data_IF_777338763276
#
_entry.id   IF_777338763276
#
_cell.length_a   1.000
_cell.length_b   1.000
_cell.length_c   1.000
_cell.angle_alpha   90.00
_cell.angle_beta   90.00
_cell.angle_gamma   90.00
#
_symmetry.space_group_name_H-M   'P 1'
#
loop_
_entity.id
_entity.type
_entity.pdbx_description
1 polymer ?
#
# COMPACT_ATOMS: atom_id res chain seq x y z
N UNK A 1 -37.82 0.20 -1.03
CA UNK A 1 -37.09 0.37 -1.04
C UNK A 1 -35.76 0.19 -1.40
N UNK A 2 -35.89 -0.12 -1.84
CA UNK A 2 -35.26 0.05 -2.18
C UNK A 2 -34.06 -0.37 -2.10
N UNK A 3 -34.42 -0.36 -1.84
CA UNK A 3 -33.36 -0.22 -0.87
C UNK A 3 -32.68 -0.60 -1.04
N UNK A 4 -32.49 -2.06 -0.64
CA UNK A 4 -30.90 -3.01 -1.12
C UNK A 4 -29.95 -2.54 -1.68
N UNK A 5 -30.02 -1.71 -2.69
CA UNK A 5 -29.02 -1.21 -3.85
C UNK A 5 -28.38 -0.12 -2.88
N UNK A 6 -29.68 1.15 -2.15
CA UNK A 6 -28.93 2.14 -1.61
C UNK A 6 -27.95 1.70 0.12
N UNK A 7 -28.40 0.73 -0.07
CA UNK A 7 -27.95 0.11 1.41
C UNK A 7 -26.22 -0.50 1.27
N UNK A 8 -26.26 -1.19 -0.38
CA UNK A 8 -24.64 -1.65 -0.46
C UNK A 8 -24.12 -0.65 -0.46
N UNK A 9 -24.53 0.83 -1.12
CA UNK A 9 -23.85 1.81 -1.40
C UNK A 9 -23.12 1.79 0.02
N UNK A 10 -24.09 1.99 0.74
CA UNK A 10 -23.52 2.75 1.76
C UNK A 10 -22.05 1.39 2.89
N UNK A 11 -21.95 0.32 2.28
CA UNK A 11 -21.05 -0.32 2.61
C UNK A 11 -19.91 -0.34 2.50
N UNK A 12 -19.28 1.10 1.68
CA UNK A 12 -17.98 1.48 1.53
C UNK A 12 -17.43 1.61 2.97
N UNK A 13 -16.44 0.48 3.31
CA UNK A 13 -15.34 0.99 4.08
C UNK A 13 -15.22 2.23 4.85
N UNK A 14 -16.00 2.51 6.34
CA UNK A 14 -15.54 3.59 7.05
C UNK A 14 -13.94 3.86 7.62
N UNK A 15 -13.31 2.33 7.89
CA UNK A 15 -12.38 2.84 7.79
C UNK A 15 -11.27 2.20 6.67
N UNK A 16 -10.47 3.31 6.98
CA UNK A 16 -8.80 2.36 5.67
C UNK A 16 -8.65 1.46 5.65
N UNK A 17 -8.06 0.91 4.76
CA UNK A 17 -7.24 -0.38 5.15
C UNK A 17 -5.92 -0.27 5.24
N UNK A 18 -4.61 -0.76 5.12
CA UNK A 18 -3.45 -0.38 5.04
C UNK A 18 -2.84 -1.60 4.43
N UNK A 19 -1.87 -1.09 3.55
CA UNK A 19 -1.55 -2.00 2.46
C UNK A 19 -0.07 -1.93 2.49
N UNK A 20 1.11 -2.76 2.30
CA UNK A 20 2.44 -3.05 1.77
C UNK A 20 2.66 -3.36 0.51
N UNK A 21 2.95 -2.29 -0.54
CA UNK A 21 3.35 -2.02 -1.66
C UNK A 21 4.83 -2.19 -2.49
N UNK A 22 5.50 -3.19 -2.97
CA UNK A 22 6.69 -3.98 -3.15
C UNK A 22 7.47 -3.16 -4.29
N UNK A 23 8.12 -2.37 -4.57
CA UNK A 23 8.40 -2.52 -6.35
C UNK A 23 10.09 -3.08 -6.25
N UNK A 24 10.50 -3.08 -7.19
CA UNK A 24 12.37 -2.87 -7.33
C UNK A 24 12.58 -1.47 -8.07
N UNK A 25 13.55 -0.74 -7.38
CA UNK A 25 13.67 0.60 -7.16
C UNK A 25 14.18 0.71 -8.67
N UNK A 26 14.69 -0.28 -9.75
CA UNK A 26 15.68 -0.38 -10.92
C UNK A 26 14.69 0.27 -11.85
N UNK A 27 13.25 -0.07 -11.44
CA UNK A 27 11.96 -0.21 -12.46
C UNK A 27 11.33 1.13 -12.24
N UNK A 28 10.62 0.65 -10.94
CA UNK A 28 10.52 2.18 -10.45
C UNK A 28 10.44 2.59 -9.10
N UNK A 29 10.77 3.77 -8.83
CA UNK A 29 11.42 4.46 -7.61
C UNK A 29 10.49 5.25 -6.98
N UNK A 30 10.41 5.21 -5.68
CA UNK A 30 9.04 5.69 -4.97
C UNK A 30 9.16 7.16 -5.22
N UNK A 31 10.57 7.92 -5.64
CA UNK A 31 10.33 8.99 -5.55
C UNK A 31 9.82 9.59 -6.73
N UNK A 32 9.73 9.02 -7.99
CA UNK A 32 8.90 9.29 -8.93
C UNK A 32 7.14 9.80 -8.72
N UNK A 33 6.65 9.04 -7.90
CA UNK A 33 5.60 9.18 -7.00
C UNK A 33 5.36 10.80 -6.67
N UNK A 34 6.61 11.27 -5.82
CA UNK A 34 6.86 12.05 -4.85
C UNK A 34 6.94 13.69 -6.08
N UNK A 35 7.77 13.41 -7.43
CA UNK A 35 7.93 14.61 -7.93
C UNK A 35 6.69 14.55 -8.53
N UNK A 36 5.72 13.69 -9.02
CA UNK A 36 4.52 14.10 -9.10
C UNK A 36 3.32 14.43 -8.85
N UNK A 37 3.38 13.74 -7.69
CA UNK A 37 2.56 14.05 -6.53
C UNK A 37 1.31 13.15 -6.60
N UNK A 38 0.59 12.69 -7.63
CA UNK A 38 0.27 11.76 -8.06
C UNK A 38 0.57 11.14 -8.93
N UNK A 39 -0.05 9.48 -9.19
CA UNK A 39 0.67 8.74 -10.02
C UNK A 39 -0.42 7.20 -10.62
N UNK A 40 -0.66 6.84 -11.79
CA UNK A 40 -1.28 5.69 -12.30
C UNK A 40 -0.48 4.62 -11.76
N UNK A 41 -0.59 3.70 -10.46
CA UNK A 41 0.41 2.67 -10.41
C UNK A 41 0.23 0.99 -11.12
N UNK A 42 1.47 0.82 -11.52
CA UNK A 42 1.20 -0.16 -12.21
C UNK A 42 1.72 -1.66 -11.98
N UNK A 43 2.58 -1.34 -11.06
CA UNK A 43 3.40 -2.35 -10.61
C UNK A 43 3.17 -3.69 -9.76
N UNK A 44 1.76 -3.49 -9.70
CA UNK A 44 1.37 -4.95 -8.43
C UNK A 44 1.15 -5.73 -9.85
N UNK A 45 1.59 -6.05 -10.47
CA UNK A 45 1.57 -7.34 -11.63
C UNK A 45 0.12 -7.70 -11.88
N UNK A 46 0.13 -8.92 -13.08
CA UNK A 46 -1.19 -9.56 -13.53
C UNK A 46 -1.06 -11.34 -12.84
N UNK A 47 -0.10 -11.49 -11.71
CA UNK A 47 -0.03 -12.46 -10.76
C UNK A 47 -2.13 -12.92 -10.45
N UNK A 48 -2.83 -13.90 -9.64
CA UNK A 48 -3.66 -14.08 -9.32
C UNK A 48 -3.90 -13.45 -8.17
N UNK A 49 -2.77 -13.68 -7.15
CA UNK A 49 -2.52 -13.39 -5.72
C UNK A 49 -3.06 -11.88 -5.61
N UNK A 50 -1.92 -11.10 -6.64
CA UNK A 50 -2.05 -9.45 -6.52
C UNK A 50 -3.44 -8.94 -7.38
N UNK A 51 -4.03 -9.69 -8.20
CA UNK A 51 -5.06 -9.46 -8.93
C UNK A 51 -6.70 -9.39 -7.54
N UNK A 52 -6.24 -10.45 -6.90
CA UNK A 52 -7.14 -10.80 -5.24
C UNK A 52 -7.08 -10.02 -4.34
N UNK A 53 -5.98 -8.97 -4.39
CA UNK A 53 -5.65 -8.29 -3.17
C UNK A 53 -6.06 -6.59 -3.58
N UNK A 54 -5.67 -6.43 -4.85
CA UNK A 54 -6.11 -5.11 -5.82
C UNK A 54 -7.68 -5.02 -5.81
N UNK A 55 -8.55 -6.33 -5.72
CA UNK A 55 -9.52 -6.07 -5.78
C UNK A 55 -10.36 -5.34 -4.25
N UNK A 56 -9.74 -5.53 -3.23
CA UNK A 56 -9.67 -5.44 -1.96
C UNK A 56 -9.71 -3.82 -1.32
N UNK A 57 -8.76 -3.16 -2.34
CA UNK A 57 -8.25 -1.97 -2.36
C UNK A 57 -9.16 -0.57 -2.78
N UNK A 58 -9.42 0.28 -1.79
CA UNK A 58 -10.79 1.50 -1.43
C UNK A 58 -9.52 2.22 -1.35
N UNK A 59 -9.99 3.51 -2.49
CA UNK A 59 -9.92 4.90 -2.10
C UNK A 59 -9.75 5.79 -0.59
N UNK A 60 -8.56 5.65 -0.37
CA UNK A 60 -8.33 6.40 0.90
C UNK A 60 -7.49 5.46 1.89
N UNK A 61 -7.75 4.33 1.25
CA UNK A 61 -6.28 3.40 1.69
C UNK A 61 -5.25 3.87 1.99
N UNK A 62 -4.63 3.63 2.96
CA UNK A 62 -3.11 4.02 2.92
C UNK A 62 -1.96 3.05 2.32
N UNK A 63 -0.99 3.12 2.42
CA UNK A 63 -0.08 2.15 1.66
C UNK A 63 1.58 2.81 2.55
N UNK A 64 2.18 1.36 2.68
CA UNK A 64 3.67 1.70 3.25
C UNK A 64 4.23 0.87 1.98
N UNK A 65 5.29 2.27 0.88
CA UNK A 65 5.83 1.99 -0.02
C UNK A 65 7.25 1.44 0.35
N UNK A 66 7.52 0.06 -0.53
CA UNK A 66 9.05 -0.66 -0.18
C UNK A 66 9.75 -0.33 -1.56
N UNK A 67 11.05 -0.63 -1.02
CA UNK A 67 11.69 -0.89 -2.29
C UNK A 67 12.61 -2.16 -2.28
N UNK A 68 12.52 -2.71 -3.11
CA UNK A 68 13.69 -4.39 -2.91
C UNK A 68 15.31 -3.84 -3.47
N UNK A 69 15.49 -4.63 -4.23
CA UNK A 69 16.91 -4.54 -3.98
C UNK A 69 17.53 -3.46 -5.19
N UNK A 70 18.58 -2.51 -4.33
CA UNK A 70 19.30 -3.01 -2.85
C UNK A 70 18.91 -2.69 -1.53
N UNK A 71 18.01 -1.80 -1.87
CA UNK A 71 17.52 -1.54 -0.07
C UNK A 71 17.00 -2.15 0.84
N UNK A 72 16.00 -3.06 0.58
CA UNK A 72 15.51 -4.01 1.05
C UNK A 72 14.49 -3.08 2.12
N UNK A 73 13.92 -2.45 1.95
CA UNK A 73 13.87 -1.25 3.02
C UNK A 73 11.95 -0.37 2.56
N UNK A 74 11.22 -0.39 3.50
CA UNK A 74 10.30 0.62 3.71
C UNK A 74 10.65 1.81 3.00
N UNK A 75 10.49 2.79 3.03
CA UNK A 75 10.70 3.96 1.90
C UNK A 75 9.97 5.61 2.20
N UNK A 76 8.22 5.16 2.28
CA UNK A 76 7.31 5.82 2.06
C UNK A 76 5.87 5.88 2.47
N UNK A 77 5.40 6.57 2.48
CA UNK A 77 3.49 6.68 3.03
C UNK A 77 2.93 7.31 1.22
N UNK A 78 2.01 6.09 0.83
CA UNK A 78 1.16 6.47 -0.17
C UNK A 78 -0.30 6.47 0.42
N UNK A 79 -1.24 6.94 -0.78
CA UNK A 79 -2.60 7.12 -0.03
C UNK A 79 -3.38 6.74 -1.41
N UNK A 80 -4.11 5.46 -1.35
CA UNK A 80 -4.82 5.57 -2.89
C UNK A 80 -6.06 6.21 -3.29
N UNK A 81 -5.53 6.92 -3.85
CA UNK A 81 -6.59 8.39 -4.50
C UNK A 81 -7.79 7.66 -5.69
N UNK A 82 -7.88 6.94 -5.89
CA UNK A 82 -8.93 6.31 -7.21
C UNK A 82 -9.11 4.78 -6.38
N UNK A 83 -9.95 3.57 -6.40
CA UNK A 83 -10.28 2.75 -6.73
C UNK A 83 -9.41 2.33 -8.09
N UNK A 84 -9.66 0.46 -7.41
CA UNK A 84 -8.54 -0.10 -8.59
C UNK A 84 -9.22 -0.29 -9.97
N UNK A 85 -8.72 -0.03 -11.11
CA UNK A 85 -9.86 -0.21 -12.44
C UNK A 85 -8.63 -0.84 -13.51
N UNK A 86 -9.39 -1.22 -14.81
CA UNK A 86 -8.82 -1.92 -15.73
C UNK A 86 -8.03 -1.07 -16.56
N UNK A 87 -6.55 -1.28 -16.57
CA UNK A 87 -5.19 -0.53 -17.06
C UNK A 87 -5.85 -0.36 -19.05
N UNK A 88 -6.21 1.09 -18.69
CA UNK A 88 -5.85 1.39 -20.11
C UNK A 88 -5.70 1.24 -20.74
N UNK A 89 -3.79 1.24 -20.89
CA UNK A 89 -3.10 1.04 -21.39
C UNK A 89 -3.32 -0.64 -22.39
N UNK A 90 -4.18 -1.74 -21.60
CA UNK A 90 -3.82 -2.98 -21.70
C UNK A 90 -5.06 -2.94 -22.46
N UNK A 91 -5.25 -3.97 -23.33
CA UNK A 91 -6.13 -4.44 -24.32
C UNK A 91 -6.91 -5.72 -23.05
N UNK A 92 -6.36 -6.67 -22.04
CA UNK A 92 -6.64 -7.00 -21.00
C UNK A 92 -7.58 -6.55 -19.86
N UNK A 93 -9.13 -6.65 -19.96
CA UNK A 93 -9.37 -5.74 -18.97
C UNK A 93 -9.34 -6.51 -17.37
N UNK A 94 -8.50 -7.81 -17.55
CA UNK A 94 -8.40 -8.65 -16.14
C UNK A 94 -7.46 -7.26 -14.97
N UNK A 95 -6.82 -7.18 -15.97
CA UNK A 95 -4.92 -5.95 -15.43
C UNK A 95 -5.46 -4.87 -14.80
N UNK A 96 -5.39 -4.63 -13.60
CA UNK A 96 -5.66 -3.53 -12.85
C UNK A 96 -4.76 -2.31 -11.84
N UNK A 97 -5.11 -1.29 -12.40
CA UNK A 97 -4.21 -0.92 -12.26
C UNK A 97 -4.90 0.25 -10.88
N UNK A 98 -4.54 1.18 -9.76
CA UNK A 98 -5.01 2.34 -9.12
C UNK A 98 -4.10 3.26 -9.17
N UNK A 99 -4.70 4.58 -8.58
CA UNK A 99 -3.84 5.76 -8.79
C UNK A 99 -3.36 6.27 -7.24
N UNK A 100 -2.06 6.55 -6.87
CA UNK A 100 -1.85 6.61 -5.51
C UNK A 100 -1.21 8.25 -5.37
N UNK A 101 -1.32 8.63 -4.33
CA UNK A 101 -0.84 10.16 -4.01
C UNK A 101 0.30 10.01 -3.20
N UNK A 102 1.03 11.04 -3.34
CA UNK A 102 2.61 10.71 -2.12
C UNK A 102 1.77 11.53 -0.91
N UNK A 103 1.90 10.97 -0.37
CA UNK A 103 2.08 11.76 1.17
C UNK A 103 3.35 11.87 1.87
N UNK A 104 4.05 11.00 2.32
CA UNK A 104 5.10 11.41 3.15
C UNK A 104 6.01 10.37 2.35
N UNK A 105 7.43 10.96 3.04
CA UNK A 105 8.72 10.21 3.01
C UNK A 105 8.84 9.53 4.61
N UNK A 106 9.51 8.68 4.69
CA UNK A 106 9.45 7.96 6.01
C UNK A 106 10.62 8.69 6.40
N UNK A 107 10.62 9.57 8.24
CA UNK A 107 11.73 10.12 8.39
C UNK A 107 12.91 8.91 8.39
N UNK A 108 12.79 7.76 8.51
CA UNK A 108 13.67 7.08 8.56
C UNK A 108 13.42 5.58 7.85
N UNK A 109 14.63 4.84 6.77
CA UNK A 109 13.39 4.39 6.03
C UNK A 109 13.47 2.91 7.40
N UNK A 110 12.83 1.60 6.77
CA UNK A 110 12.85 0.71 7.94
C UNK A 110 13.41 -0.22 7.68
N UNK A 111 13.86 -1.33 7.54
CA UNK A 111 14.93 -2.47 6.72
C UNK A 111 13.97 -3.71 6.89
N UNK A 112 14.49 -4.64 5.62
CA UNK A 112 13.65 -5.90 5.72
C UNK A 112 14.14 -6.66 7.54
N UNK A 113 15.69 -6.76 7.36
CA UNK A 113 16.18 -6.89 8.52
C UNK A 113 14.98 -6.52 9.65
N UNK A 114 15.32 -5.51 10.00
CA UNK A 114 14.19 -5.01 11.04
C UNK A 114 12.91 -5.49 11.38
N UNK A 115 12.24 -5.74 10.25
CA UNK A 115 10.51 -5.92 10.07
C UNK A 115 10.82 -7.46 10.48
N UNK A 116 11.92 -8.51 10.23
CA UNK A 116 12.09 -9.54 10.84
C UNK A 116 12.24 -10.09 11.76
N UNK A 117 13.18 -9.34 12.97
CA UNK A 117 13.49 -9.27 13.69
C UNK A 117 12.42 -8.29 15.08
N UNK A 118 11.37 -7.81 14.68
CA UNK A 118 10.05 -7.47 15.09
C UNK A 118 9.13 -8.25 15.88
N UNK A 119 8.52 -8.18 16.58
CA UNK A 119 7.75 -9.46 17.34
C UNK A 119 6.13 -9.71 16.59
N UNK A 120 5.84 -8.35 17.06
CA UNK A 120 4.92 -7.89 15.75
C UNK A 120 4.53 -7.90 14.09
N UNK A 121 5.94 -7.66 13.92
CA UNK A 121 5.75 -7.52 12.40
C UNK A 121 5.97 -8.88 11.71
N UNK A 122 6.88 -9.75 12.43
CA UNK A 122 7.64 -11.02 11.40
C UNK A 122 6.40 -11.83 10.93
N UNK A 123 5.06 -11.69 11.25
CA UNK A 123 4.28 -12.70 10.75
C UNK A 123 3.63 -11.56 9.52
N UNK A 124 4.04 -10.79 8.86
CA UNK A 124 3.44 -10.53 7.77
C UNK A 124 3.85 -11.28 6.57
N UNK A 125 2.96 -11.44 5.68
CA UNK A 125 2.92 -12.75 4.58
C UNK A 125 4.08 -12.06 3.87
N UNK A 126 4.16 -11.12 3.38
CA UNK A 126 5.66 -10.33 2.37
C UNK A 126 6.85 -10.72 3.21
N UNK A 127 7.29 -10.76 4.14
CA UNK A 127 8.04 -11.33 5.13
C UNK A 127 8.86 -12.83 4.73
N UNK A 128 7.54 -14.03 4.55
CA UNK A 128 8.09 -14.96 3.54
C UNK A 128 7.74 -14.96 2.45
N UNK A 129 7.34 -13.82 1.48
CA UNK A 129 7.55 -14.14 0.07
C UNK A 129 7.39 -12.52 -0.18
N UNK A 130 8.71 -12.32 -0.66
CA UNK A 130 9.28 -11.10 -0.72
C UNK A 130 9.26 -10.83 -1.87
N UNK A 131 8.54 -11.73 -2.61
CA UNK A 131 7.79 -11.46 -4.86
C UNK A 131 6.83 -10.88 -4.85
N UNK A 132 5.75 -10.72 -3.30
CA UNK A 132 4.52 -10.06 -3.44
C UNK A 132 4.62 -8.91 -3.59
N UNK A 133 4.00 -7.95 -4.43
CA UNK A 133 3.77 -7.07 -4.66
C UNK A 133 2.86 -6.12 -4.37
N UNK A 134 1.65 -6.37 -3.77
CA UNK A 134 0.70 -5.67 -2.44
C UNK A 134 0.55 -7.13 -1.49
N UNK A 135 0.61 -6.21 -0.19
CA UNK A 135 0.54 -7.27 1.12
C UNK A 135 -0.24 -6.29 2.12
N UNK A 136 -1.34 -6.84 2.61
CA UNK A 136 -2.48 -6.35 3.76
C UNK A 136 -1.73 -6.21 4.77
N UNK A 137 -1.55 -5.27 5.43
CA UNK A 137 -1.46 -5.19 6.76
C UNK A 137 -2.23 -4.73 7.64
N UNK A 138 -2.21 -5.29 9.42
CA UNK A 138 -3.18 -5.01 10.16
C UNK A 138 -3.10 -3.10 10.77
N UNK A 139 -4.31 -2.78 11.23
CA UNK A 139 -3.86 -1.52 11.87
C UNK A 139 -2.07 -1.53 12.63
N UNK A 140 -2.53 -2.07 13.55
CA UNK A 140 -1.43 -2.34 14.33
C UNK A 140 0.16 -2.74 13.54
N UNK A 141 0.21 -3.24 12.79
CA UNK A 141 1.24 -3.76 12.14
C UNK A 141 1.87 -2.49 11.47
N UNK A 142 0.60 -1.22 10.85
CA UNK A 142 1.15 -0.68 10.20
C UNK A 142 1.58 0.23 11.08
N UNK A 143 0.72 0.63 12.48
CA UNK A 143 1.33 1.69 13.37
C UNK A 143 2.76 1.31 13.84
N UNK A 144 2.96 0.03 14.29
CA UNK A 144 4.18 -0.38 14.46
C UNK A 144 5.79 0.04 13.69
N UNK A 145 4.93 -0.01 12.25
CA UNK A 145 6.33 0.24 11.19
C UNK A 145 6.15 1.98 11.29
N UNK A 146 5.30 2.84 11.50
CA UNK A 146 5.22 4.42 11.32
C UNK A 146 6.05 4.45 13.32
N UNK A 147 6.26 4.14 14.15
CA UNK A 147 6.74 3.90 15.11
C UNK A 147 8.64 3.72 14.95
N UNK A 148 8.78 2.87 14.37
CA UNK A 148 10.29 2.26 13.83
C UNK A 148 10.43 3.31 13.11
N UNK A 149 9.80 3.94 12.33
CA UNK A 149 10.12 4.70 10.96
C UNK A 149 10.44 5.99 12.08
N UNK A 150 10.40 6.62 13.56
CA UNK A 150 10.04 7.44 13.57
C UNK A 150 9.08 8.48 13.79
N UNK A 151 7.88 7.73 13.20
CA UNK A 151 6.56 8.68 13.59
C UNK A 151 5.28 8.31 14.60
N UNK A 152 5.52 9.57 15.51
CA UNK A 152 5.03 9.26 17.18
C UNK A 152 3.59 10.01 16.80
N UNK A 153 2.48 8.91 17.10
CA UNK A 153 1.15 9.27 17.26
C UNK A 153 1.01 10.39 18.61
N UNK A 154 0.06 11.58 18.11
CA UNK A 154 0.16 12.64 18.91
C UNK A 154 -1.42 12.47 19.11
N UNK A 155 -1.84 13.02 20.24
CA UNK A 155 -3.45 12.74 20.88
C UNK A 155 -4.17 14.38 19.63
N UNK A 156 -5.23 13.61 19.23
CA UNK A 156 -5.60 14.36 18.49
C UNK A 156 -5.34 14.44 16.78
N UNK A 157 -4.25 13.88 16.89
CA UNK A 157 -3.55 13.99 15.25
C UNK A 157 -3.45 12.19 14.83
N UNK A 158 -3.61 12.28 13.48
CA UNK A 158 -4.18 10.88 13.27
C UNK A 158 -2.85 10.70 12.40
N UNK A 159 -2.53 9.26 12.56
CA UNK A 159 -1.26 8.82 12.16
C UNK A 159 -1.08 9.05 10.76
N UNK A 160 -0.33 9.41 9.55
CA UNK A 160 -0.69 9.59 8.21
C UNK A 160 -0.66 8.23 7.25
#
# INVERSE_FOLDING_TARGET
VRGGTFERMTQTPTKPRRWLLAVDPRVYHWDTLFVKGKEMWRQAGHKPDALRQLKQVHKGDRAIAYHGKPEHALYAIAEVSRDPYPDPHESDTKKLVMDLRAVDRLPRQVTLAELRENKLLRKIKFLKNTRMTICPLTDEEYAEILRMAGIVASPGIPLP
#
